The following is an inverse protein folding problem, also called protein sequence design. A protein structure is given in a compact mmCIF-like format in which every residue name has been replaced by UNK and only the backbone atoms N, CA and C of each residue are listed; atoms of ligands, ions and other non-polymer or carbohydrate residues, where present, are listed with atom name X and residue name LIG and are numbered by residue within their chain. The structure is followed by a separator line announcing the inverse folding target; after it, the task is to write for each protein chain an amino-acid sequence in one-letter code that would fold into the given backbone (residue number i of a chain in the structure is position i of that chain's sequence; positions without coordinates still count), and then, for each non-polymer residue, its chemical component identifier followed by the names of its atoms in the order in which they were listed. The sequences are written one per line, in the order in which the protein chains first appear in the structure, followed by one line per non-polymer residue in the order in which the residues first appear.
data_IF_525154665883
#
_entry.id   IF_525154665883
#
_cell.length_a   1.000
_cell.length_b   1.000
_cell.length_c   1.000
_cell.angle_alpha   90.00
_cell.angle_beta   90.00
_cell.angle_gamma   90.00
#
_symmetry.space_group_name_H-M   'P 1'
#
loop_
_entity.id
_entity.type
_entity.pdbx_description
1 polymer ?
#
# COMPACT_ATOMS: atom_id res chain seq x y z
N UNK A 1 18.83 -6.30 15.73
CA UNK A 1 17.60 -6.37 17.39
C UNK A 1 17.65 -8.47 17.35
N UNK A 2 17.00 -8.81 16.21
CA UNK A 2 16.72 -10.37 16.56
C UNK A 2 18.14 -11.26 17.44
N UNK A 3 19.12 -11.00 16.52
CA UNK A 3 20.12 -12.02 16.28
C UNK A 3 21.16 -11.39 18.03
N UNK A 4 20.71 -10.16 18.26
CA UNK A 4 21.29 -9.61 19.63
C UNK A 4 20.19 -10.37 20.94
N UNK A 5 19.12 -10.62 20.61
CA UNK A 5 18.13 -11.47 21.57
C UNK A 5 18.74 -12.73 21.70
N UNK A 6 19.46 -13.61 20.67
CA UNK A 6 19.69 -14.68 20.59
C UNK A 6 18.58 -15.87 19.69
N UNK A 7 17.74 -14.88 19.02
CA UNK A 7 16.17 -15.08 18.60
C UNK A 7 16.63 -16.19 16.97
N UNK A 8 16.12 -17.76 17.35
CA UNK A 8 16.11 -18.48 16.30
C UNK A 8 14.75 -17.89 15.16
N UNK A 9 15.62 -17.67 14.43
CA UNK A 9 14.36 -17.01 13.14
C UNK A 9 14.53 -18.21 11.80
N UNK A 10 14.32 -19.57 11.57
CA UNK A 10 14.10 -20.01 10.54
C UNK A 10 13.18 -19.66 9.81
N UNK A 11 13.45 -20.02 7.96
CA UNK A 11 12.77 -19.19 6.92
C UNK A 11 11.18 -19.57 7.25
N UNK A 12 11.07 -20.46 7.90
CA UNK A 12 9.58 -21.30 8.31
C UNK A 12 8.84 -20.55 9.51
N UNK A 13 9.45 -19.69 9.81
CA UNK A 13 8.74 -18.89 11.45
C UNK A 13 8.45 -17.48 10.72
N UNK A 14 7.64 -17.20 12.01
CA UNK A 14 7.17 -15.42 11.61
C UNK A 14 8.02 -14.87 12.95
N UNK A 15 7.83 -13.31 12.70
CA UNK A 15 8.05 -12.47 13.99
C UNK A 15 6.78 -11.21 14.05
N UNK A 16 6.02 -11.73 15.24
CA UNK A 16 5.09 -10.99 15.54
C UNK A 16 5.44 -10.33 16.71
N UNK A 17 4.64 -8.95 16.30
CA UNK A 17 5.09 -7.97 17.23
C UNK A 17 3.19 -7.50 17.84
N UNK A 18 2.91 -6.75 18.97
CA UNK A 18 1.82 -6.41 20.10
C UNK A 18 2.28 -5.13 19.82
N UNK A 19 1.17 -4.66 19.82
CA UNK A 19 0.89 -2.90 20.66
C UNK A 19 -0.06 -2.72 22.14
N UNK A 20 0.04 -1.72 22.64
CA UNK A 20 -1.06 -1.72 23.80
C UNK A 20 -2.30 -0.86 23.27
N UNK A 21 -2.41 -0.46 22.35
CA UNK A 21 -3.83 0.36 21.63
C UNK A 21 -4.69 -0.71 21.58
N UNK A 22 -6.23 -0.90 21.82
CA UNK A 22 -7.29 -1.91 22.07
C UNK A 22 -8.00 -1.62 21.02
N UNK A 23 -8.15 -2.36 19.93
CA UNK A 23 -9.59 -1.89 18.71
C UNK A 23 -10.85 -2.81 19.27
N UNK A 24 -11.98 -1.95 19.40
CA UNK A 24 -13.13 -2.77 19.36
C UNK A 24 -13.79 -3.42 18.12
N UNK A 25 -12.97 -3.26 16.70
CA UNK A 25 -13.01 -3.66 15.86
C UNK A 25 -12.86 -5.16 15.73
N UNK A 26 -12.37 -5.91 16.72
CA UNK A 26 -11.81 -7.43 17.21
C UNK A 26 -13.35 -7.91 18.20
N UNK A 27 -13.73 -9.02 18.24
CA UNK A 27 -14.65 -9.35 19.26
C UNK A 27 -14.24 -10.93 19.68
N UNK A 28 -13.29 -11.22 21.13
CA UNK A 28 -13.45 -9.69 22.00
C UNK A 28 -12.55 -8.57 21.76
N UNK A 29 -12.54 -7.15 22.47
CA UNK A 29 -11.87 -6.02 22.04
C UNK A 29 -10.34 -6.87 22.83
N UNK A 30 -9.54 -6.55 21.77
CA UNK A 30 -7.82 -6.82 21.69
C UNK A 30 -6.71 -5.77 21.40
N UNK A 31 -5.64 -5.83 21.43
CA UNK A 31 -4.53 -4.78 21.23
C UNK A 31 -4.59 -5.19 20.26
N UNK A 32 -3.89 -4.70 19.51
CA UNK A 32 -3.38 -4.07 17.77
C UNK A 32 -2.44 -5.39 17.78
N UNK A 33 -2.15 -5.99 17.04
CA UNK A 33 -0.66 -6.91 16.57
C UNK A 33 -1.49 -7.27 15.35
N UNK A 34 0.03 -7.73 14.45
CA UNK A 34 0.46 -8.88 13.87
C UNK A 34 1.96 -8.64 13.45
N UNK A 35 2.40 -9.77 12.65
CA UNK A 35 3.57 -10.49 12.01
C UNK A 35 3.68 -10.50 10.32
N UNK A 36 5.11 -10.53 10.30
CA UNK A 36 5.90 -11.27 9.25
C UNK A 36 6.54 -11.99 9.04
N UNK A 37 7.08 -12.55 8.17
CA UNK A 37 8.05 -13.52 7.86
C UNK A 37 9.28 -13.30 8.43
N UNK A 38 10.10 -14.60 8.72
CA UNK A 38 10.84 -14.19 9.51
C UNK A 38 12.24 -14.10 8.75
N UNK A 39 11.75 -14.71 7.22
CA UNK A 39 13.11 -14.14 6.20
C UNK A 39 12.69 -12.47 6.24
N UNK A 40 11.48 -11.92 5.74
CA UNK A 40 11.27 -10.56 5.90
C UNK A 40 11.68 -9.60 7.16
N UNK A 41 11.67 -10.15 8.34
CA UNK A 41 11.94 -9.44 9.78
C UNK A 41 13.23 -9.25 9.57
N UNK A 42 14.14 -9.96 8.84
CA UNK A 42 15.72 -10.10 8.83
C UNK A 42 16.29 -9.35 7.55
N UNK A 43 15.31 -8.94 6.97
CA UNK A 43 15.91 -8.12 5.83
C UNK A 43 16.40 -6.28 6.20
N UNK A 44 16.91 -5.71 5.15
CA UNK A 44 18.16 -5.00 5.93
C UNK A 44 17.30 -3.76 5.90
N UNK A 45 16.00 -3.73 5.30
CA UNK A 45 14.76 -2.53 5.28
C UNK A 45 14.09 -2.35 6.34
N UNK A 46 13.78 -3.75 7.28
CA UNK A 46 12.82 -3.95 7.99
C UNK A 46 13.56 -2.84 9.31
N UNK A 47 12.28 -1.68 10.09
CA UNK A 47 13.16 -1.48 11.04
C UNK A 47 12.36 -1.02 12.13
N UNK A 48 13.30 -0.76 13.43
CA UNK A 48 12.29 -0.87 14.69
C UNK A 48 12.62 1.23 14.85
N UNK A 49 12.07 1.87 14.34
CA UNK A 49 12.15 3.29 14.29
C UNK A 49 11.49 3.90 15.15
N UNK A 50 12.55 4.58 15.65
CA UNK A 50 12.40 5.26 17.26
C UNK A 50 12.19 7.24 16.29
N UNK A 51 12.49 7.40 14.95
CA UNK A 51 12.40 8.61 14.82
C UNK A 51 11.81 9.13 12.96
N UNK A 52 11.42 10.00 12.43
CA UNK A 52 10.83 10.15 11.12
C UNK A 52 10.80 11.91 10.77
N UNK A 53 11.48 11.59 9.59
CA UNK A 53 12.35 13.24 9.55
C UNK A 53 13.27 13.79 9.96
N UNK A 54 14.18 12.90 10.62
CA UNK A 54 15.03 13.40 11.47
C UNK A 54 15.23 13.89 12.66
N UNK A 55 13.57 13.87 13.23
CA UNK A 55 13.22 14.05 14.49
C UNK A 55 12.38 12.69 15.36
N UNK A 56 12.28 13.16 16.41
CA UNK A 56 11.89 11.81 17.35
C UNK A 56 10.45 11.84 16.96
N UNK A 57 10.02 10.54 17.16
CA UNK A 57 8.70 9.92 16.04
C UNK A 57 7.70 10.15 16.94
N UNK A 58 6.47 10.91 16.43
CA UNK A 58 5.40 11.53 16.98
C UNK A 58 4.65 10.24 17.29
N UNK A 59 3.91 10.55 18.42
CA UNK A 59 3.20 9.64 19.22
C UNK A 59 2.06 8.96 17.95
N UNK A 60 1.38 9.99 17.37
CA UNK A 60 0.58 9.67 16.33
C UNK A 60 0.59 8.38 15.55
N UNK A 61 1.68 8.83 15.11
CA UNK A 61 3.05 7.46 14.28
C UNK A 61 3.36 6.67 14.40
N UNK A 62 3.37 6.48 15.93
CA UNK A 62 4.06 5.05 16.97
C UNK A 62 4.84 5.45 17.88
N UNK A 63 5.62 6.84 17.98
CA UNK A 63 6.15 7.01 19.12
C UNK A 63 6.19 6.13 20.14
N UNK A 64 7.11 5.37 21.39
CA UNK A 64 8.38 6.15 21.58
C UNK A 64 8.69 5.24 20.14
N UNK A 65 8.08 4.15 19.57
CA UNK A 65 8.99 2.97 18.56
C UNK A 65 7.79 2.65 17.89
N UNK A 66 7.81 2.32 16.77
CA UNK A 66 7.11 1.52 15.65
C UNK A 66 8.11 0.45 14.74
N UNK A 67 7.47 -0.51 14.32
CA UNK A 67 7.92 -1.42 13.14
C UNK A 67 7.69 -0.88 11.91
N UNK A 68 8.46 -0.48 10.80
CA UNK A 68 8.53 -0.16 9.51
C UNK A 68 8.74 -1.39 8.44
N UNK A 69 8.06 -1.90 7.77
CA UNK A 69 8.03 -2.92 6.96
C UNK A 69 8.38 -2.30 5.56
N UNK A 70 8.84 -2.13 5.19
CA UNK A 70 9.47 -1.41 3.39
C UNK A 70 8.38 -2.35 2.11
N UNK A 71 7.75 -2.07 1.44
CA UNK A 71 7.37 -3.14 0.54
C UNK A 71 5.84 -3.70 0.82
N UNK A 72 6.01 -3.58 2.14
CA UNK A 72 4.37 -4.31 3.18
C UNK A 72 3.25 -3.22 2.82
N UNK A 73 1.85 -3.33 2.74
CA UNK A 73 1.16 -2.64 3.36
C UNK A 73 1.00 -2.41 5.02
N UNK A 74 0.61 -1.05 5.37
CA UNK A 74 0.71 -0.05 6.51
C UNK A 74 0.18 -0.92 7.68
N UNK A 75 -0.59 -1.84 7.61
CA UNK A 75 -0.73 -2.82 8.60
C UNK A 75 0.40 -3.80 9.24
N UNK A 76 1.31 -4.15 8.49
CA UNK A 76 2.64 -4.88 8.98
C UNK A 76 3.51 -4.47 9.50
N UNK A 77 3.56 -3.00 9.41
CA UNK A 77 4.44 -1.90 10.30
C UNK A 77 3.38 -1.38 11.51
N UNK A 78 3.17 -2.34 12.49
CA UNK A 78 2.89 -1.83 13.59
C UNK A 78 3.37 -0.29 14.41
N UNK A 79 2.63 0.06 15.45
CA UNK A 79 2.91 1.15 16.06
C UNK A 79 2.90 0.64 17.84
N UNK A 80 3.85 1.80 18.35
CA UNK A 80 3.75 2.01 20.19
C UNK A 80 4.25 0.26 19.92
N UNK A 81 5.11 -0.19 19.25
CA UNK A 81 5.24 -1.56 19.80
C UNK A 81 6.03 -2.22 21.03
N UNK A 82 4.85 -3.32 21.70
CA UNK A 82 5.57 -3.33 23.14
C UNK A 82 6.38 -4.74 23.30
N UNK A 83 5.78 -5.88 22.52
CA UNK A 83 6.67 -7.14 22.23
C UNK A 83 7.00 -7.13 21.22
N UNK A 84 7.89 -8.30 20.85
CA UNK A 84 8.25 -9.01 19.73
C UNK A 84 8.44 -10.39 19.98
N UNK A 85 7.67 -11.33 19.33
CA UNK A 85 7.56 -12.94 19.62
C UNK A 85 7.97 -13.36 18.05
N UNK A 86 8.98 -14.73 18.26
CA UNK A 86 9.00 -15.41 17.12
C UNK A 86 8.25 -16.94 17.70
N UNK A 87 7.66 -17.16 16.24
CA UNK A 87 6.36 -18.11 16.17
C UNK A 87 6.36 -18.98 14.67
N UNK A 88 5.87 -20.20 15.36
CA UNK A 88 5.65 -21.39 13.86
C UNK A 88 5.05 -20.79 13.04
N UNK A 89 4.36 -19.92 13.06
CA UNK A 89 2.59 -19.06 12.35
C UNK A 89 1.90 -17.87 12.46
N UNK A 90 1.62 -16.99 11.34
CA UNK A 90 1.03 -15.97 11.29
C UNK A 90 0.12 -15.76 12.74
N UNK A 91 0.76 -14.56 13.15
CA UNK A 91 -0.29 -13.62 14.44
C UNK A 91 -1.53 -14.49 14.30
N UNK A 92 -2.20 -14.98 15.39
CA UNK A 92 -3.96 -15.32 15.63
C UNK A 92 -4.85 -13.75 15.89
N UNK A 93 -3.66 -12.81 16.26
CA UNK A 93 -4.81 -10.92 15.68
C UNK A 93 -5.28 -11.03 15.08
N UNK A 94 -6.79 -10.80 15.37
CA UNK A 94 -8.12 -10.16 14.33
C UNK A 94 -7.32 -9.77 13.38
N UNK A 95 -6.40 -8.59 13.39
CA UNK A 95 -5.61 -7.85 12.15
C UNK A 95 -4.56 -8.39 11.56
N UNK A 96 -4.57 -9.70 11.61
CA UNK A 96 -3.85 -10.91 10.40
C UNK A 96 -4.78 -11.59 9.77
N UNK A 97 -5.62 -12.50 11.05
CA UNK A 97 -6.20 -13.72 11.01
C UNK A 97 -7.40 -13.06 10.28
N UNK A 98 -8.17 -12.42 10.68
CA UNK A 98 -9.66 -12.22 10.13
C UNK A 98 -9.68 -10.47 8.72
N UNK A 99 -9.13 -9.51 9.70
CA UNK A 99 -9.13 -8.02 8.83
C UNK A 99 -7.66 -8.29 7.88
N UNK A 100 -7.68 -7.24 6.72
CA UNK A 100 -6.51 -7.14 5.64
C UNK A 100 -6.89 -8.42 5.18
N UNK A 101 -7.25 -9.29 4.86
CA UNK A 101 -7.45 -10.21 3.62
C UNK A 101 -8.44 -10.09 2.62
N UNK A 102 -8.01 -10.70 1.50
CA UNK A 102 -9.03 -10.92 0.14
C UNK A 102 -10.28 -11.45 0.17
N UNK A 103 -11.40 -11.47 0.47
CA UNK A 103 -12.01 -12.56 0.44
C UNK A 103 -12.94 -12.34 -1.11
N UNK A 104 -13.37 -14.02 -1.71
CA UNK A 104 -14.11 -14.41 -2.61
C UNK A 104 -14.81 -12.87 -2.46
N UNK A 105 -15.22 -12.76 -4.18
CA UNK A 105 -16.55 -11.80 -3.99
C UNK A 105 -17.75 -11.77 -3.66
N UNK A 106 -18.46 -13.08 -3.70
CA UNK A 106 -19.36 -13.20 -3.13
C UNK A 106 -19.50 -13.69 -1.75
N UNK A 107 -18.22 -13.89 -1.00
CA UNK A 107 -18.68 -13.65 0.61
C UNK A 107 -19.20 -12.76 1.37
N UNK A 108 -19.68 -13.07 2.35
CA UNK A 108 -19.99 -12.21 3.57
C UNK A 108 -18.94 -11.76 4.76
N UNK A 109 -18.55 -10.47 4.81
CA UNK A 109 -17.79 -10.02 5.15
C UNK A 109 -17.33 -10.57 6.56
N UNK A 110 -19.12 -10.00 7.13
CA UNK A 110 -19.17 -10.52 8.60
C UNK A 110 -19.13 -11.50 8.87
N UNK A 111 -19.25 -12.76 8.58
CA UNK A 111 -19.09 -14.05 8.37
C UNK A 111 -17.85 -15.03 8.69
N UNK A 112 -16.79 -14.06 7.54
CA UNK A 112 -15.55 -14.53 7.36
C UNK A 112 -14.88 -14.69 8.67
N UNK A 113 -14.39 -16.05 8.89
CA UNK A 113 -13.47 -16.58 9.88
C UNK A 113 -12.01 -15.82 9.58
N UNK A 114 -11.08 -16.60 10.31
CA UNK A 114 -8.92 -16.51 11.00
C UNK A 114 -9.17 -17.31 9.90
N UNK A 115 -8.45 -16.80 8.81
CA UNK A 115 -7.69 -17.33 7.37
C UNK A 115 -8.55 -17.72 6.24
N UNK A 116 -9.51 -17.08 6.01
CA UNK A 116 -10.07 -16.86 4.75
C UNK A 116 -10.19 -15.94 3.93
N UNK A 117 -9.94 -15.61 2.88
CA UNK A 117 -9.12 -15.41 1.85
C UNK A 117 -7.89 -15.00 1.81
N UNK A 118 -7.44 -14.18 0.80
CA UNK A 118 -5.63 -14.48 1.30
C UNK A 118 -5.37 -12.89 1.76
N UNK A 119 -4.21 -13.51 2.82
CA UNK A 119 -3.62 -12.28 3.33
C UNK A 119 -3.18 -11.28 2.69
N UNK A 120 -2.85 -10.09 3.25
CA UNK A 120 -2.47 -8.80 2.40
C UNK A 120 -1.42 -8.50 3.19
N UNK A 121 -0.15 -8.90 1.99
CA UNK A 121 1.46 -8.80 2.92
C UNK A 121 1.88 -7.60 2.25
N UNK A 122 2.40 -7.88 0.43
CA UNK A 122 3.06 -6.82 0.01
C UNK A 122 1.93 -6.13 -0.64
N UNK A 123 2.19 -4.88 -0.92
CA UNK A 123 1.28 -3.50 -1.39
C UNK A 123 1.26 -3.96 -2.93
N UNK A 124 0.11 -4.09 -3.46
CA UNK A 124 -0.27 -4.19 -5.35
C UNK A 124 0.35 -2.72 -5.44
N UNK A 125 0.69 -3.19 -7.11
CA UNK A 125 1.73 -1.75 -7.62
C UNK A 125 0.20 -0.71 -8.10
N UNK A 126 0.61 -0.06 -7.72
CA UNK A 126 -0.96 1.17 -7.72
C UNK A 126 0.20 2.46 -8.24
N UNK A 127 -0.98 3.67 -9.01
CA UNK A 127 -0.28 4.92 -9.17
C UNK A 127 -2.27 5.29 -9.34
N UNK A 128 -1.59 6.83 -8.71
CA UNK A 128 -2.81 7.72 -8.61
C UNK A 128 -2.84 8.77 -9.57
N UNK A 129 -3.95 9.89 -9.50
CA UNK A 129 -3.41 11.24 -9.94
C UNK A 129 -3.98 12.16 -8.75
N UNK A 130 -3.17 13.13 -8.57
CA UNK A 130 -3.24 13.92 -7.57
C UNK A 130 -3.32 15.48 -7.84
N UNK A 131 -3.08 15.42 -9.04
CA UNK A 131 -3.24 16.71 -9.64
C UNK A 131 -4.08 16.64 -11.10
N UNK A 132 -4.63 17.39 -11.99
CA UNK A 132 -6.05 18.37 -10.91
C UNK A 132 -6.68 17.17 -10.75
N UNK A 133 -8.09 17.91 -8.92
CA UNK A 133 -8.71 16.73 -8.84
C UNK A 133 -9.86 16.16 -9.79
N UNK A 134 -10.51 15.47 -9.24
CA UNK A 134 -12.15 15.04 -9.73
C UNK A 134 -12.91 15.79 -10.28
N UNK A 135 -13.37 16.20 -11.30
CA UNK A 135 -14.70 17.12 -11.23
C UNK A 135 -13.91 18.38 -11.18
N UNK A 136 -12.75 18.88 -11.18
CA UNK A 136 -12.12 20.26 -11.52
C UNK A 136 -13.11 20.95 -12.96
N UNK A 137 -12.62 22.39 -12.78
CA UNK A 137 -12.41 23.26 -14.34
C UNK A 137 -11.27 23.54 -14.55
N UNK A 138 -10.47 23.21 -15.10
CA UNK A 138 -9.42 23.81 -15.64
C UNK A 138 -9.20 25.05 -17.17
N UNK A 139 -8.47 25.69 -17.00
CA UNK A 139 -8.52 26.28 -18.52
C UNK A 139 -8.23 25.40 -19.82
N UNK A 140 -8.76 25.65 -21.18
CA UNK A 140 -8.73 25.09 -21.85
C UNK A 140 -7.28 25.49 -22.41
N UNK A 141 -6.66 24.35 -22.88
CA UNK A 141 -4.82 24.56 -23.43
C UNK A 141 -3.77 23.77 -22.48
N UNK A 142 -2.47 24.32 -22.26
CA UNK A 142 -1.91 23.24 -21.63
C UNK A 142 -2.21 22.91 -20.48
N UNK A 143 -2.12 21.85 -20.15
CA UNK A 143 -2.04 21.59 -18.18
C UNK A 143 -1.23 20.02 -18.16
N UNK A 144 -0.80 20.24 -16.93
CA UNK A 144 0.20 19.18 -16.21
C UNK A 144 -0.64 18.40 -14.92
N UNK A 145 -0.53 17.26 -15.40
CA UNK A 145 -1.32 16.17 -14.66
C UNK A 145 -0.26 15.79 -13.64
N UNK A 146 -0.05 15.30 -12.74
CA UNK A 146 0.75 14.50 -12.00
C UNK A 146 0.20 14.03 -10.83
N UNK A 147 0.73 12.65 -10.21
CA UNK A 147 0.44 11.98 -9.53
C UNK A 147 1.71 11.17 -8.45
N UNK A 148 1.95 9.61 -8.16
CA UNK A 148 1.97 9.38 -7.54
C UNK A 148 2.22 7.86 -8.03
N UNK A 149 3.41 6.88 -8.13
CA UNK A 149 2.69 5.21 -8.49
C UNK A 149 3.96 4.75 -7.17
N UNK A 150 3.71 3.54 -6.72
CA UNK A 150 4.54 2.56 -6.28
C UNK A 150 4.02 0.85 -6.18
N UNK A 151 5.17 0.01 -5.99
CA UNK A 151 5.05 -1.15 -5.90
C UNK A 151 5.89 -1.98 -4.69
N UNK A 152 5.09 -2.92 -4.54
CA UNK A 152 5.45 -3.80 -3.20
C UNK A 152 6.56 -4.65 -3.26
N UNK A 153 6.96 -5.56 -2.06
CA UNK A 153 7.77 -6.30 -1.96
C UNK A 153 9.21 -5.06 -2.81
N UNK A 154 10.25 -5.46 -3.55
CA UNK A 154 11.39 -5.02 -4.18
C UNK A 154 11.23 -4.87 -5.45
N UNK A 155 10.13 -4.78 -5.67
CA UNK A 155 9.68 -4.31 -7.02
C UNK A 155 9.31 -2.81 -7.42
N UNK A 156 9.84 -2.54 -8.16
CA UNK A 156 9.80 -0.63 -8.55
C UNK A 156 9.00 -0.40 -9.96
N UNK A 157 9.01 1.11 -9.67
CA UNK A 157 7.48 1.36 -11.10
C UNK A 157 8.70 1.67 -11.81
N UNK A 158 8.67 0.71 -12.58
CA UNK A 158 8.75 1.14 -14.66
C UNK A 158 8.16 2.06 -15.40
N UNK A 159 7.32 2.25 -15.73
CA UNK A 159 6.52 2.94 -16.40
C UNK A 159 5.40 3.58 -15.82
N UNK A 160 4.93 4.55 -16.24
CA UNK A 160 3.72 5.44 -15.88
C UNK A 160 2.90 5.82 -17.43
N UNK A 161 1.48 5.45 -17.71
CA UNK A 161 1.39 5.72 -18.74
C UNK A 161 -0.06 6.85 -18.35
N UNK A 162 -0.42 7.59 -19.15
CA UNK A 162 -1.66 8.58 -19.45
C UNK A 162 -2.24 8.54 -20.31
N UNK A 163 -3.62 8.84 -20.25
CA UNK A 163 -4.35 8.79 -21.42
C UNK A 163 -5.40 10.31 -21.08
N UNK A 164 -5.71 10.84 -22.07
CA UNK A 164 -7.00 12.00 -22.11
C UNK A 164 -7.83 11.46 -22.88
N UNK A 165 -8.20 10.34 -22.86
CA UNK A 165 -9.52 9.71 -23.87
C UNK A 165 -10.20 8.88 -23.05
N UNK A 166 -9.92 8.23 -21.58
CA UNK A 166 -10.94 7.73 -21.06
C UNK A 166 -9.94 6.21 -20.84
N UNK A 167 -8.86 6.03 -21.81
CA UNK A 167 -8.32 4.95 -21.86
C UNK A 167 -7.51 4.23 -22.99
N UNK A 168 -8.37 4.97 -23.97
CA UNK A 168 -8.14 4.55 -25.70
C UNK A 168 -6.57 4.83 -26.28
N UNK A 169 -5.80 6.14 -26.06
CA UNK A 169 -4.47 6.14 -26.34
C UNK A 169 -3.69 6.39 -25.38
N UNK A 170 -2.25 6.55 -25.03
CA UNK A 170 -1.74 6.75 -23.66
C UNK A 170 -0.43 7.45 -24.19
N UNK A 171 -0.14 8.35 -23.45
CA UNK A 171 0.89 8.81 -23.49
C UNK A 171 2.06 8.92 -22.12
N UNK A 172 3.64 8.34 -21.94
CA UNK A 172 4.14 7.43 -21.41
C UNK A 172 4.43 9.01 -20.48
N UNK A 173 4.27 9.17 -19.01
CA UNK A 173 4.35 10.19 -18.39
C UNK A 173 6.35 10.04 -17.83
N UNK A 174 6.51 11.19 -17.33
CA UNK A 174 7.87 11.39 -16.44
C UNK A 174 7.81 11.38 -15.56
N UNK A 175 8.85 10.17 -15.00
CA UNK A 175 8.85 9.43 -13.38
C UNK A 175 9.96 10.64 -13.04
N UNK A 176 9.79 11.05 -11.78
CA UNK A 176 11.04 11.87 -10.99
C UNK A 176 11.99 10.64 -10.81
N UNK A 177 13.02 11.18 -10.59
CA UNK A 177 14.57 10.01 -9.74
C UNK A 177 13.81 9.80 -8.88
N UNK A 178 13.98 8.17 -8.90
CA UNK A 178 14.03 7.30 -7.61
C UNK A 178 14.95 7.56 -6.54
N UNK A 179 14.26 7.67 -5.60
CA UNK A 179 14.86 8.36 -4.26
C UNK A 179 15.22 6.83 -3.30
N UNK A 180 14.44 5.89 -3.37
CA UNK A 180 14.82 4.87 -2.64
C UNK A 180 13.93 3.82 -3.51
N UNK A 181 14.02 2.40 -3.36
CA UNK A 181 13.85 1.95 -3.71
C UNK A 181 11.91 1.25 -3.26
N UNK A 182 12.13 1.83 -1.64
CA UNK A 182 10.81 1.63 -1.26
C UNK A 182 9.64 2.59 -1.20
N UNK A 183 10.01 3.48 -1.65
CA UNK A 183 9.56 5.36 -1.81
C UNK A 183 8.59 5.26 -2.87
N UNK A 184 7.38 5.59 -3.20
CA UNK A 184 6.69 6.37 -4.15
C UNK A 184 7.50 6.83 -5.05
N UNK A 185 7.32 6.93 -6.59
CA UNK A 185 7.91 7.81 -7.39
C UNK A 185 6.61 8.72 -8.04
N UNK A 186 7.07 10.09 -7.84
CA UNK A 186 6.21 11.10 -8.53
C UNK A 186 6.41 10.91 -9.87
N UNK A 187 5.02 11.08 -10.54
CA UNK A 187 4.89 11.47 -12.22
C UNK A 187 4.23 12.48 -12.50
N UNK A 188 4.62 12.98 -13.77
CA UNK A 188 3.98 14.00 -14.63
C UNK A 188 3.79 14.17 -16.06
N UNK A 189 2.96 14.29 -16.52
CA UNK A 189 2.48 14.68 -17.98
C UNK A 189 2.32 15.81 -18.30
N UNK A 190 2.77 16.74 -19.28
CA UNK A 190 1.87 17.67 -19.82
C UNK A 190 1.30 17.62 -21.00
N UNK A 191 0.32 17.96 -21.26
CA UNK A 191 -0.62 17.72 -22.21
C UNK A 191 -1.82 19.05 -22.66
N UNK A 192 -2.08 19.03 -23.58
CA UNK A 192 -3.19 19.82 -23.87
C UNK A 192 -4.60 19.35 -23.60
N UNK A 193 -5.61 20.10 -23.36
CA UNK A 193 -7.01 20.41 -23.35
C UNK A 193 -7.26 20.67 -24.03
N UNK A 194 -8.60 20.29 -24.89
CA UNK A 194 -9.51 21.75 -25.46
C UNK A 194 -11.22 21.53 -24.88
N UNK A 195 -11.15 20.54 -24.04
CA UNK A 195 -13.00 20.47 -23.72
C UNK A 195 -12.80 19.63 -22.77
N UNK A 196 -14.08 19.11 -21.93
CA UNK A 196 -14.46 18.31 -21.42
C UNK A 196 -13.45 16.58 -21.39
N UNK A 197 -12.89 16.27 -20.55
CA UNK A 197 -11.72 15.09 -20.79
C UNK A 197 -11.44 14.38 -19.56
N UNK A 198 -11.94 12.98 -19.83
CA UNK A 198 -11.46 11.99 -18.96
C UNK A 198 -10.30 11.07 -18.83
N UNK A 199 -9.75 12.27 -17.74
CA UNK A 199 -7.94 11.44 -17.29
C UNK A 199 -8.13 10.16 -16.56
N UNK A 200 -6.79 9.46 -17.22
CA UNK A 200 -6.89 7.68 -16.76
C UNK A 200 -5.10 7.27 -16.56
N UNK A 201 -4.69 7.07 -15.63
CA UNK A 201 -3.64 6.44 -15.27
C UNK A 201 -3.34 5.39 -14.99
N UNK A 202 -2.43 4.38 -15.36
CA UNK A 202 -1.61 3.35 -14.79
C UNK A 202 -0.05 3.21 -14.67
N UNK A 203 -0.05 2.16 -14.07
CA UNK A 203 1.59 2.03 -14.08
C UNK A 203 1.68 0.47 -14.61
N UNK A 204 2.99 0.50 -14.93
CA UNK A 204 3.65 -0.61 -14.79
C UNK A 204 5.33 -1.28 -14.13
N UNK A 205 4.89 -2.39 -13.62
CA UNK A 205 6.08 -2.83 -12.41
C UNK A 205 7.21 -3.31 -12.84
N UNK A 206 8.33 -3.05 -12.44
CA UNK A 206 9.84 -4.03 -13.08
C UNK A 206 9.52 -5.46 -13.34
N UNK A 207 8.64 -6.31 -13.18
CA UNK A 207 8.37 -7.57 -13.17
C UNK A 207 7.62 -7.19 -14.74
N UNK A 208 7.31 -5.87 -15.40
CA UNK A 208 6.43 -6.19 -16.77
C UNK A 208 4.89 -6.38 -16.14
N UNK A 209 4.02 -6.59 -14.74
CA UNK A 209 2.94 -6.57 -14.13
C UNK A 209 2.16 -4.89 -14.41
N UNK A 210 1.04 -5.07 -15.05
CA UNK A 210 0.08 -3.65 -14.43
C UNK A 210 -1.02 -3.60 -13.71
N UNK A 211 -1.47 -2.37 -14.01
CA UNK A 211 -2.55 -2.52 -12.95
C UNK A 211 -3.89 -2.63 -13.80
N UNK A 212 -4.73 -3.23 -12.79
CA UNK A 212 -6.20 -3.47 -13.70
C UNK A 212 -7.00 -2.94 -14.20
N UNK A 213 -7.41 -2.99 -15.01
CA UNK A 213 -8.54 -1.49 -15.58
C UNK A 213 -9.70 -1.29 -14.99
N UNK A 214 -10.22 -2.18 -14.09
CA UNK A 214 -11.67 -1.72 -13.11
C UNK A 214 -11.53 -2.28 -11.82
N UNK A 215 -12.50 -1.38 -11.04
CA UNK A 215 -12.72 -1.82 -9.69
C UNK A 215 -13.01 -3.12 -9.64
N UNK A 216 -14.38 -2.98 -10.55
CA UNK A 216 -15.42 -4.29 -10.78
C UNK A 216 -14.13 -5.77 -10.89
N UNK A 217 -13.44 -5.43 -11.24
CA UNK A 217 -12.59 -6.69 -11.65
C UNK A 217 -11.85 -7.18 -10.43
N UNK A 218 -11.19 -6.27 -9.49
CA UNK A 218 -10.94 -6.50 -8.15
C UNK A 218 -11.67 -6.65 -7.04
N UNK A 219 -13.24 -6.24 -6.85
CA UNK A 219 -13.86 -6.40 -6.37
C UNK A 219 -14.05 -7.52 -5.55
N UNK A 220 -14.06 -6.97 -3.95
CA UNK A 220 -14.29 -7.90 -2.40
C UNK A 220 -14.86 -7.61 -1.72
N UNK A 221 -15.45 -7.90 -0.60
CA UNK A 221 -16.48 -7.31 0.46
C UNK A 221 -15.95 -6.64 1.51
N UNK A 222 -14.58 -6.68 0.88
CA UNK A 222 -13.97 -5.47 2.02
C UNK A 222 -13.12 -4.58 1.74
N UNK A 223 -13.31 -4.57 0.50
CA UNK A 223 -12.91 -3.07 -0.48
C UNK A 223 -11.30 -2.98 -0.32
N UNK A 224 -10.75 -3.59 -0.14
CA UNK A 224 -9.33 -3.60 0.07
C UNK A 224 -8.69 -4.35 -1.70
N UNK A 225 -7.18 -3.66 -1.50
CA UNK A 225 -6.43 -3.47 -2.56
C UNK A 225 -6.93 -3.33 -3.86
N UNK A 226 -7.56 -2.35 -3.73
CA UNK A 226 -7.73 -1.53 -4.93
C UNK A 226 -7.07 -0.97 -5.75
N UNK A 227 -6.53 -1.28 -6.78
CA UNK A 227 -5.36 -0.69 -7.50
C UNK A 227 -5.83 -0.65 -9.26
N UNK A 228 -6.88 -0.28 -9.10
CA UNK A 228 -7.33 -0.07 -10.50
C UNK A 228 -6.84 1.28 -11.01
N UNK A 229 -6.85 1.09 -12.86
CA UNK A 229 -6.72 2.44 -13.29
C UNK A 229 -7.42 3.60 -12.65
N UNK A 230 -6.81 4.44 -12.09
CA UNK A 230 -7.21 5.99 -11.69
C UNK A 230 -7.54 6.58 -12.85
N UNK A 231 -8.96 7.39 -12.17
CA UNK A 231 -9.29 8.51 -13.19
C UNK A 231 -10.37 9.51 -13.09
N UNK A 232 -9.70 10.49 -13.14
CA UNK A 232 -10.24 12.06 -12.96
C UNK A 232 -11.28 12.59 -14.29
N UNK A 233 -12.17 13.42 -13.94
CA UNK A 233 -13.02 13.90 -15.24
C UNK A 233 -13.10 15.17 -15.11
N UNK A 234 -12.64 16.37 -15.72
CA UNK A 234 -11.99 17.39 -15.50
C UNK A 234 -13.28 18.08 -16.83
N UNK A 235 -14.11 18.97 -16.53
CA UNK A 235 -14.42 20.19 -16.67
C UNK A 235 -13.57 21.26 -17.79
N UNK A 236 -13.09 21.17 -18.71
CA UNK A 236 -12.19 22.38 -19.59
C UNK A 236 -12.68 23.42 -20.05
N UNK A 237 -12.37 24.89 -19.98
CA UNK A 237 -13.02 25.65 -20.35
C UNK A 237 -12.38 27.09 -21.31
#
# INVERSE_FOLDING_TARGET
MLDAAGAHTGDDLHVAFTAPDVSSLADPPQPYGSSIPAAKARSDEVLLAWEMNSAPLPRVHGGPVRVVVPGYIGARSGKWVTGITVQPHPSDNYFQATAYRILPPDADPDTAGPGDGISLSSVALNCDILEPDDGATVPAGPLTVRGYAFAGDDRGVARVDVSLDGGRTWCQADLEPEQSPWSWRLWSLCATVAGPVTITARAWDTTGAMQPESAAALWNPKGYANNSWARVHLHAN
#
